data_IF_671293046696
#
_entry.id   IF_671293046696
#
_cell.length_a   1.000
_cell.length_b   1.000
_cell.length_c   1.000
_cell.angle_alpha   90.00
_cell.angle_beta   90.00
_cell.angle_gamma   90.00
#
_symmetry.space_group_name_H-M   'P 1'
#
loop_
_entity.id
_entity.type
_entity.pdbx_description
1 polymer ?
#
# COMPACT_ATOMS: atom_id res chain seq x y z
N UNK A 1 -8.33 -48.42 -53.64
CA UNK A 1 -9.16 -47.98 -52.37
C UNK A 1 -7.56 -46.79 -51.62
N UNK A 2 -8.15 -45.71 -51.79
CA UNK A 2 -7.06 -44.70 -51.48
C UNK A 2 -7.35 -44.60 -49.90
N UNK A 3 -6.52 -44.91 -48.84
CA UNK A 3 -6.68 -43.95 -47.50
C UNK A 3 -6.00 -42.89 -47.44
N UNK A 4 -6.78 -41.67 -47.16
CA UNK A 4 -6.84 -40.42 -46.72
C UNK A 4 -6.70 -40.60 -45.42
N UNK A 5 -5.34 -39.98 -44.87
CA UNK A 5 -4.98 -40.03 -43.96
C UNK A 5 -5.38 -38.69 -43.50
N UNK A 6 -6.38 -38.39 -42.34
CA UNK A 6 -6.20 -36.66 -42.15
C UNK A 6 -5.73 -36.68 -41.01
N UNK A 7 -4.40 -35.79 -41.10
CA UNK A 7 -3.84 -35.19 -39.79
C UNK A 7 -4.54 -34.06 -39.09
N UNK A 8 -5.05 -33.98 -38.30
CA UNK A 8 -5.46 -32.96 -37.17
C UNK A 8 -4.71 -32.11 -36.40
N UNK A 9 -3.72 -31.11 -36.96
CA UNK A 9 -2.95 -30.46 -36.31
C UNK A 9 -3.68 -29.92 -35.45
N UNK A 10 -3.42 -30.08 -34.02
CA UNK A 10 -3.74 -29.65 -32.61
C UNK A 10 -2.83 -28.60 -32.69
N UNK A 11 -3.40 -27.55 -32.46
CA UNK A 11 -2.38 -26.34 -32.26
C UNK A 11 -2.74 -25.80 -30.72
N UNK A 12 -2.25 -26.64 -30.06
CA UNK A 12 -1.87 -26.61 -28.82
C UNK A 12 -1.59 -24.93 -28.14
N UNK A 13 -2.54 -24.29 -28.24
CA UNK A 13 -2.54 -22.34 -27.87
C UNK A 13 -1.53 -22.81 -25.89
N UNK A 14 -0.55 -22.45 -25.85
CA UNK A 14 -0.12 -22.24 -24.54
C UNK A 14 -0.55 -20.90 -23.96
N UNK A 15 -1.30 -20.45 -23.08
CA UNK A 15 -1.76 -19.80 -22.72
C UNK A 15 -0.63 -19.54 -21.40
N UNK A 16 0.63 -18.57 -21.61
CA UNK A 16 1.66 -18.40 -20.73
C UNK A 16 1.07 -17.45 -20.15
N UNK A 17 0.75 -18.29 -18.85
CA UNK A 17 0.10 -17.11 -17.09
C UNK A 17 1.80 -16.67 -16.75
N UNK A 18 2.35 -15.83 -17.74
CA UNK A 18 3.50 -14.88 -17.42
C UNK A 18 3.08 -14.13 -16.77
N UNK A 19 3.99 -14.26 -15.26
CA UNK A 19 3.86 -13.24 -14.54
C UNK A 19 4.16 -11.88 -15.37
N UNK A 20 2.92 -10.72 -15.04
CA UNK A 20 3.01 -9.88 -15.99
C UNK A 20 4.46 -9.01 -15.46
N UNK A 21 5.59 -8.51 -16.11
CA UNK A 21 6.85 -7.65 -15.97
C UNK A 21 6.59 -6.24 -15.66
N UNK A 22 7.05 -5.51 -14.89
CA UNK A 22 6.99 -4.41 -14.78
C UNK A 22 7.69 -3.80 -15.66
N UNK A 23 6.88 -2.73 -16.83
CA UNK A 23 6.77 -2.16 -17.70
C UNK A 23 7.75 -0.33 -17.49
N UNK A 24 8.87 -0.41 -17.84
CA UNK A 24 9.45 1.41 -17.50
C UNK A 24 7.77 2.20 -18.23
N UNK A 25 7.69 3.54 -17.58
CA UNK A 25 6.91 4.41 -18.24
C UNK A 25 8.17 6.13 -18.33
N UNK A 26 7.98 6.56 -19.80
CA UNK A 26 8.48 7.19 -20.56
C UNK A 26 7.92 8.61 -19.41
N UNK A 27 9.18 9.75 -19.09
CA UNK A 27 9.40 10.84 -18.08
C UNK A 27 8.12 11.25 -18.68
N UNK A 28 7.60 11.98 -19.68
CA UNK A 28 6.20 12.73 -19.90
C UNK A 28 4.60 12.13 -19.32
N UNK A 29 5.32 10.87 -20.10
CA UNK A 29 3.70 9.99 -19.68
C UNK A 29 3.95 9.77 -17.70
N UNK A 30 4.81 9.56 -16.73
CA UNK A 30 5.12 9.49 -15.86
C UNK A 30 4.12 10.85 -15.01
N UNK A 31 4.72 12.24 -15.57
CA UNK A 31 3.92 13.18 -15.02
C UNK A 31 2.35 13.66 -15.14
N UNK A 32 2.32 12.55 -15.89
CA UNK A 32 0.59 12.86 -16.25
C UNK A 32 0.00 11.85 -15.21
N UNK A 33 0.78 10.68 -15.38
CA UNK A 33 0.31 9.35 -14.24
C UNK A 33 -0.01 10.32 -13.10
N UNK A 34 1.14 10.78 -12.39
CA UNK A 34 1.29 11.48 -11.17
C UNK A 34 0.14 12.66 -10.81
N UNK A 35 -0.26 13.54 -11.96
CA UNK A 35 -1.09 14.58 -11.91
C UNK A 35 -2.72 13.69 -11.72
N UNK A 36 -2.61 12.77 -12.92
CA UNK A 36 -4.19 12.23 -12.34
C UNK A 36 -4.08 11.07 -10.67
N UNK A 37 -3.24 10.34 -10.15
CA UNK A 37 -3.26 10.24 -9.34
C UNK A 37 -3.64 10.83 -7.99
N UNK A 38 -2.81 12.40 -8.25
CA UNK A 38 -2.68 13.29 -7.49
C UNK A 38 -4.13 13.94 -7.63
N UNK A 39 -4.84 14.45 -8.67
CA UNK A 39 -6.19 15.04 -8.54
C UNK A 39 -7.34 13.64 -8.29
N UNK A 40 -7.51 12.51 -8.39
CA UNK A 40 -7.94 11.81 -7.79
C UNK A 40 -8.05 11.65 -6.10
N UNK A 41 -6.60 11.46 -5.32
CA UNK A 41 -5.94 11.68 -4.28
C UNK A 41 -6.99 12.90 -3.12
N UNK A 42 -6.96 13.91 -3.98
CA UNK A 42 -7.62 15.31 -3.70
C UNK A 42 -8.63 15.15 -3.58
N UNK A 43 -10.05 14.31 -4.13
CA UNK A 43 -10.97 14.28 -3.85
C UNK A 43 -11.52 13.39 -2.16
N UNK A 44 -10.38 12.41 -2.16
CA UNK A 44 -10.59 11.35 -0.97
C UNK A 44 -10.93 12.24 0.51
N UNK A 45 -11.73 12.34 1.09
CA UNK A 45 -11.96 12.97 2.22
C UNK A 45 -11.73 12.00 3.67
N UNK A 46 -12.56 10.52 3.17
CA UNK A 46 -12.08 9.22 4.30
C UNK A 46 -12.45 8.05 3.56
N UNK A 47 -11.45 7.34 4.07
CA UNK A 47 -12.04 5.99 3.48
C UNK A 47 -12.03 4.73 4.43
N UNK A 48 -13.19 4.09 4.55
CA UNK A 48 -13.19 3.04 5.08
C UNK A 48 -12.88 1.42 4.65
N UNK A 49 -11.85 0.64 4.90
CA UNK A 49 -11.58 -0.78 4.40
C UNK A 49 -11.20 -1.90 5.35
N UNK A 50 -11.32 -3.00 5.07
CA UNK A 50 -10.89 -3.89 5.76
C UNK A 50 -9.15 -4.33 5.02
N UNK A 51 -8.22 -4.64 5.76
CA UNK A 51 -7.22 -5.30 5.04
C UNK A 51 -6.86 -6.29 5.43
N UNK A 52 -5.76 -7.08 4.50
CA UNK A 52 -5.44 -8.14 4.88
C UNK A 52 -3.60 -8.22 4.45
N UNK A 53 -2.18 -8.45 5.83
CA UNK A 53 -1.64 -8.07 5.72
C UNK A 53 -0.73 -9.66 5.44
N UNK A 54 -0.19 -9.76 4.67
CA UNK A 54 1.29 -11.25 5.13
C UNK A 54 2.61 -10.88 5.07
N UNK A 55 3.24 -11.02 6.28
CA UNK A 55 4.32 -10.83 6.43
C UNK A 55 5.44 -12.32 5.55
N UNK A 56 6.20 -11.85 4.84
CA UNK A 56 7.52 -13.12 4.53
C UNK A 56 8.50 -13.02 5.13
N UNK A 57 8.78 -13.76 6.11
CA UNK A 57 10.32 -13.24 6.60
C UNK A 57 11.25 -14.08 5.99
N UNK A 58 11.91 -13.74 5.13
CA UNK A 58 12.73 -14.53 4.36
C UNK A 58 13.59 -15.82 4.33
N UNK A 59 14.45 -15.48 5.63
CA UNK A 59 15.35 -16.19 6.61
C UNK A 59 14.59 -17.64 7.10
N UNK A 60 13.65 -17.38 7.12
CA UNK A 60 12.95 -18.45 8.24
C UNK A 60 11.82 -19.11 7.10
N UNK A 61 12.19 -18.76 5.97
CA UNK A 61 11.06 -19.00 4.86
C UNK A 61 9.16 -19.18 5.48
N UNK A 62 8.99 -18.27 6.11
CA UNK A 62 7.31 -18.39 7.03
C UNK A 62 6.89 -17.28 7.07
N UNK A 63 5.60 -17.36 6.84
CA UNK A 63 4.73 -16.18 6.80
C UNK A 63 3.59 -15.88 7.51
N UNK A 64 3.38 -14.97 7.84
CA UNK A 64 2.37 -14.15 9.13
C UNK A 64 1.29 -13.82 8.49
N UNK A 65 0.45 -13.68 8.31
CA UNK A 65 -0.94 -13.35 7.98
C UNK A 65 -1.63 -13.03 9.18
N UNK A 66 -2.33 -11.23 8.92
CA UNK A 66 -3.06 -10.72 9.98
C UNK A 66 -4.05 -10.49 8.93
N UNK A 67 -4.79 -9.60 9.52
CA UNK A 67 -6.59 -9.42 8.97
C UNK A 67 -6.43 -8.12 10.09
N UNK A 68 -7.05 -6.99 9.55
CA UNK A 68 -7.91 -5.55 10.57
C UNK A 68 -8.91 -4.54 9.40
N UNK A 69 -8.55 -3.71 10.07
CA UNK A 69 -9.77 -2.31 9.64
C UNK A 69 -8.73 -1.01 9.70
N UNK A 70 -9.28 -0.56 8.50
CA UNK A 70 -8.39 1.00 8.44
C UNK A 70 -9.49 1.96 8.29
N UNK A 71 -9.32 2.84 9.09
CA UNK A 71 -10.19 4.70 8.83
C UNK A 71 -9.21 5.08 8.64
N UNK A 72 -9.56 6.03 7.29
CA UNK A 72 -8.61 7.40 7.22
C UNK A 72 -9.72 8.68 7.07
N UNK A 73 -9.22 9.66 7.45
CA UNK A 73 -9.69 11.14 6.93
C UNK A 73 -8.46 11.92 6.32
N UNK A 74 -9.10 13.30 5.49
CA UNK A 74 -8.26 13.93 5.43
C UNK A 74 -7.96 15.06 6.58
N UNK A 75 -8.48 15.15 7.57
CA UNK A 75 -8.14 15.47 8.48
C UNK A 75 -6.81 15.36 9.53
N UNK A 76 -6.44 14.27 8.83
CA UNK A 76 -4.71 13.63 9.52
C UNK A 76 -4.88 12.82 10.33
N UNK A 77 -6.12 12.05 9.79
CA UNK A 77 -6.69 10.93 11.23
C UNK A 77 -6.35 9.73 10.32
N UNK A 78 -5.57 8.23 11.20
CA UNK A 78 -6.39 7.68 10.82
C UNK A 78 -6.10 6.07 11.83
N UNK A 79 -6.77 5.25 11.97
CA UNK A 79 -7.04 4.01 12.71
C UNK A 79 -6.58 3.07 11.91
N UNK A 80 -5.43 2.40 12.36
CA UNK A 80 -5.09 0.80 11.49
C UNK A 80 -4.99 -0.01 12.68
N UNK A 81 -6.09 -1.16 12.69
CA UNK A 81 -6.47 -1.62 13.61
C UNK A 81 -6.40 -3.49 13.25
N UNK A 82 -5.62 -3.77 13.81
CA UNK A 82 -5.25 -5.64 13.98
C UNK A 82 -6.67 -6.30 14.50
N UNK A 83 -7.02 -7.53 14.00
CA UNK A 83 -8.37 -8.09 14.70
C UNK A 83 -7.32 -9.66 14.37
N UNK A 84 -6.99 -9.98 13.86
CA UNK A 84 -6.32 -11.57 13.83
C UNK A 84 -5.19 -11.40 13.27
N UNK A 85 -4.15 -12.08 13.87
CA UNK A 85 -4.29 -13.43 15.01
C UNK A 85 -4.35 -12.39 16.50
N UNK A 86 -3.66 -10.94 16.50
CA UNK A 86 -3.55 -10.42 17.48
C UNK A 86 -3.94 -9.06 17.47
N UNK A 87 -4.61 -8.32 18.56
CA UNK A 87 -5.63 -7.28 18.86
C UNK A 87 -4.46 -6.19 19.15
N UNK A 88 -4.51 -5.14 18.45
CA UNK A 88 -2.81 -4.39 17.96
C UNK A 88 -4.26 -3.28 17.27
N UNK A 89 -3.83 -1.92 17.99
CA UNK A 89 -4.49 -0.28 17.34
C UNK A 89 -3.46 0.46 17.39
N UNK A 90 -3.38 1.42 15.85
CA UNK A 90 -2.51 2.32 16.38
C UNK A 90 -3.65 3.59 15.16
N UNK A 91 -3.37 4.80 16.15
CA UNK A 91 -4.10 5.46 15.82
C UNK A 91 -3.46 7.11 15.67
N UNK A 92 -3.23 7.64 14.52
CA UNK A 92 -2.58 8.76 14.47
C UNK A 92 -4.11 9.97 14.58
N UNK A 93 -3.76 10.83 15.33
CA UNK A 93 -4.89 11.83 15.60
C UNK A 93 -4.43 13.16 15.89
N UNK A 94 -4.35 13.56 14.23
CA UNK A 94 -3.75 15.30 14.29
C UNK A 94 -2.04 14.63 14.55
N UNK A 95 -1.40 15.59 15.63
CA UNK A 95 -0.14 14.87 16.08
C UNK A 95 0.00 14.58 17.16
N UNK A 96 -0.71 13.34 17.51
CA UNK A 96 -0.63 12.64 18.45
C UNK A 96 -0.83 10.65 17.97
N UNK A 97 0.01 10.08 18.50
CA UNK A 97 -0.12 8.58 18.06
C UNK A 97 -0.29 7.83 18.95
N UNK A 98 -1.34 7.44 19.15
CA UNK A 98 -1.98 6.01 20.15
C UNK A 98 -1.82 5.06 19.74
N UNK A 99 -1.17 4.03 20.61
CA UNK A 99 -1.08 2.49 20.42
C UNK A 99 -1.65 1.81 21.00
N UNK A 100 -2.26 0.57 21.05
CA UNK A 100 -2.91 -0.08 22.19
C UNK A 100 -2.90 -0.94 21.81
N UNK A 101 -1.94 -2.20 22.44
CA UNK A 101 -1.76 -3.50 22.53
C UNK A 101 -2.05 -4.80 23.48
N UNK A 102 -3.25 -5.26 23.47
CA UNK A 102 -4.01 -6.09 24.72
C UNK A 102 -4.28 -4.89 25.92
N UNK A 103 -3.92 -5.05 27.13
CA UNK A 103 -4.35 -4.29 28.36
C UNK A 103 -3.67 -2.75 27.88
N UNK A 104 -2.25 -2.63 27.63
CA UNK A 104 -1.08 -1.86 27.22
C UNK A 104 -1.86 -0.74 26.37
N UNK A 105 -1.57 0.47 26.74
CA UNK A 105 -2.04 1.40 26.06
C UNK A 105 -0.68 2.78 26.00
N UNK A 106 -0.40 3.25 25.21
CA UNK A 106 0.65 4.36 24.92
C UNK A 106 0.03 5.47 23.97
N UNK A 107 1.19 6.75 24.39
CA UNK A 107 0.39 7.96 23.69
C UNK A 107 1.84 8.68 23.23
N UNK A 108 1.83 8.89 21.83
CA UNK A 108 3.19 9.56 21.60
C UNK A 108 2.84 11.20 20.69
N UNK A 109 3.77 11.87 21.50
CA UNK A 109 3.45 12.99 20.37
C UNK A 109 4.39 13.11 19.24
N UNK A 110 4.00 13.40 18.27
CA UNK A 110 4.44 13.20 16.55
C UNK A 110 5.86 13.88 16.81
N UNK A 111 5.16 15.29 16.86
CA UNK A 111 6.19 16.32 17.26
C UNK A 111 7.45 16.14 18.19
N UNK A 112 7.72 15.21 19.23
CA UNK A 112 9.01 14.87 19.50
C UNK A 112 9.66 13.90 19.04
N UNK A 113 9.33 13.17 17.90
CA UNK A 113 10.10 12.77 17.57
C UNK A 113 9.58 12.47 15.45
N UNK A 114 10.81 13.50 14.82
CA UNK A 114 11.14 13.15 13.01
C UNK A 114 10.44 11.98 12.35
N UNK A 115 10.93 10.83 13.18
CA UNK A 115 10.83 9.53 12.35
C UNK A 115 9.09 8.90 12.54
N UNK A 116 8.39 9.24 13.80
CA UNK A 116 7.48 9.20 14.16
C UNK A 116 6.96 9.78 12.37
N UNK A 117 6.99 11.07 12.83
CA UNK A 117 5.75 12.10 11.34
C UNK A 117 6.32 11.66 10.29
N UNK A 118 7.80 11.09 9.53
CA UNK A 118 8.01 10.37 8.47
C UNK A 118 7.03 9.21 8.33
N UNK A 119 6.85 8.22 9.20
CA UNK A 119 6.21 7.42 9.31
C UNK A 119 4.54 7.45 8.93
N UNK A 120 3.78 8.24 9.69
CA UNK A 120 2.73 8.80 9.88
C UNK A 120 2.36 9.36 8.43
N UNK A 121 2.98 10.25 7.82
CA UNK A 121 3.13 10.77 6.57
C UNK A 121 3.25 9.83 5.49
N UNK A 122 4.03 8.94 5.41
CA UNK A 122 4.29 7.84 4.86
C UNK A 122 2.95 6.74 4.64
N UNK A 123 2.55 6.44 5.83
CA UNK A 123 1.18 5.81 5.97
C UNK A 123 0.31 6.40 5.20
N UNK A 124 -0.08 7.44 5.66
CA UNK A 124 -1.58 8.18 4.84
C UNK A 124 -1.45 8.46 3.33
N UNK A 125 0.10 9.10 3.05
CA UNK A 125 0.19 9.57 1.71
C UNK A 125 0.20 7.48 0.42
N UNK A 126 1.06 6.71 1.30
CA UNK A 126 0.52 5.21 0.52
C UNK A 126 -1.14 5.18 0.71
N UNK A 127 -1.80 5.10 1.48
CA UNK A 127 -2.95 5.27 1.32
C UNK A 127 -4.04 5.59 0.23
N UNK A 128 -3.59 6.89 0.47
CA UNK A 128 -4.56 7.69 -0.75
C UNK A 128 -3.49 7.69 -2.24
N UNK A 129 -2.20 7.37 -2.00
CA UNK A 129 -1.47 8.02 -3.39
C UNK A 129 -1.02 9.11 -3.64
N UNK A 130 -1.28 10.47 -2.57
CA UNK A 130 -1.06 11.69 -2.71
C UNK A 130 0.34 11.89 -2.71
N UNK A 131 1.01 13.57 -3.34
CA UNK A 131 2.25 13.48 -2.86
C UNK A 131 3.05 12.86 -2.99
N UNK A 132 2.96 11.82 -4.51
CA UNK A 132 4.48 10.60 -4.79
C UNK A 132 5.34 11.19 -5.21
N UNK A 133 5.26 12.79 -6.19
CA UNK A 133 6.33 13.10 -6.83
C UNK A 133 7.11 13.86 -6.03
N UNK A 134 6.38 14.76 -5.00
CA UNK A 134 7.20 15.72 -4.08
C UNK A 134 7.43 14.92 -2.73
N UNK A 135 8.28 14.37 -2.65
CA UNK A 135 8.41 13.29 -1.64
C UNK A 135 9.89 13.90 -0.72
N UNK A 136 10.05 14.43 0.11
CA UNK A 136 11.55 14.53 0.33
C UNK A 136 11.94 13.23 1.13
N UNK A 137 11.20 12.68 1.37
CA UNK A 137 11.48 11.04 2.14
C UNK A 137 11.97 9.99 1.25
N UNK A 138 11.50 10.58 -0.07
CA UNK A 138 11.28 9.14 -1.27
C UNK A 138 11.53 9.75 -2.35
N UNK A 139 12.27 8.85 -3.46
CA UNK A 139 11.97 8.57 -4.58
C UNK A 139 11.11 8.00 -5.23
N UNK A 140 10.35 8.55 -6.29
CA UNK A 140 8.90 7.50 -6.74
C UNK A 140 9.16 7.39 -8.25
N UNK A 141 8.72 6.10 -8.66
CA UNK A 141 8.87 5.94 -10.17
C UNK A 141 7.29 4.94 -10.59
N UNK A 142 7.23 5.41 -11.33
CA UNK A 142 6.09 4.97 -12.04
C UNK A 142 6.08 3.80 -13.05
N UNK A 143 5.16 2.68 -13.06
CA UNK A 143 5.32 1.37 -13.87
C UNK A 143 4.13 1.19 -14.24
N UNK A 144 4.29 0.43 -15.19
CA UNK A 144 2.42 -0.47 -15.91
C UNK A 144 2.93 -2.12 -15.62
N UNK A 145 1.60 -2.92 -14.75
CA UNK A 145 2.04 -4.05 -14.28
C UNK A 145 0.60 -4.21 -15.52
N UNK A 146 0.50 -4.77 -16.46
CA UNK A 146 -0.79 -4.72 -17.34
C UNK A 146 -1.33 -3.37 -17.02
N UNK A 147 -2.24 -3.60 -16.41
CA UNK A 147 -3.68 -2.55 -16.26
C UNK A 147 -3.39 -1.68 -15.15
N UNK A 148 -2.31 -2.40 -13.87
CA UNK A 148 -2.30 -1.52 -12.86
C UNK A 148 -1.15 -0.65 -12.95
N UNK A 149 -1.21 0.97 -12.48
CA UNK A 149 -0.11 1.45 -12.51
C UNK A 149 0.46 1.24 -10.95
N UNK A 150 1.33 1.22 -11.63
CA UNK A 150 2.43 0.89 -9.93
C UNK A 150 3.53 1.53 -9.64
N UNK A 151 3.63 2.49 -8.37
CA UNK A 151 4.50 3.71 -7.93
C UNK A 151 5.45 2.87 -6.91
N UNK A 152 6.96 2.81 -7.31
CA UNK A 152 8.17 1.94 -6.47
C UNK A 152 8.45 3.37 -5.77
N UNK A 153 8.25 3.64 -4.58
CA UNK A 153 9.22 4.54 -3.80
C UNK A 153 10.55 3.91 -3.37
N UNK A 154 11.81 4.63 -3.65
CA UNK A 154 13.03 4.42 -3.00
C UNK A 154 13.39 5.36 -1.97
N UNK A 155 13.57 4.87 -0.32
CA UNK A 155 13.66 6.08 -0.07
C UNK A 155 14.93 6.70 0.16
N UNK A 156 14.89 8.46 0.15
CA UNK A 156 16.15 9.14 0.11
C UNK A 156 17.14 9.41 1.32
N UNK A 157 16.38 9.70 2.72
CA UNK A 157 17.07 9.55 4.06
C UNK A 157 17.07 7.98 4.85
N UNK A 158 18.70 8.19 5.40
CA UNK A 158 19.60 7.19 6.26
C UNK A 158 18.49 6.51 6.96
N UNK A 159 17.30 7.09 7.97
CA UNK A 159 16.49 6.84 8.90
C UNK A 159 15.59 5.22 8.09
N UNK A 160 15.49 6.13 7.45
CA UNK A 160 13.92 5.82 6.83
C UNK A 160 14.82 3.79 5.72
N UNK A 161 16.02 4.16 5.24
CA UNK A 161 16.16 3.21 4.28
C UNK A 161 17.25 2.01 5.39
N UNK A 162 17.08 2.20 6.69
CA UNK A 162 17.61 1.40 7.77
C UNK A 162 16.19 0.36 7.96
N UNK A 163 15.20 1.09 7.86
CA UNK A 163 13.46 -0.06 7.98
C UNK A 163 13.09 -0.16 6.39
N UNK A 164 13.03 0.29 5.05
CA UNK A 164 12.98 -0.02 4.06
C UNK A 164 13.46 0.09 2.85
N UNK A 165 13.75 -1.09 1.72
CA UNK A 165 14.53 -0.94 0.75
C UNK A 165 13.26 0.19 -0.04
N UNK A 166 12.69 -0.29 -0.56
CA UNK A 166 11.55 -0.19 -1.45
C UNK A 166 9.76 -0.06 -0.53
N UNK A 167 9.27 0.40 -0.92
CA UNK A 167 7.73 0.54 -0.97
C UNK A 167 6.92 0.91 -2.47
N UNK A 168 6.55 -0.12 -2.56
CA UNK A 168 5.91 -0.46 -3.83
C UNK A 168 3.90 -0.06 -3.61
N UNK A 169 3.38 0.89 -4.37
CA UNK A 169 1.81 0.91 -4.41
C UNK A 169 1.49 1.06 -5.80
N UNK A 170 0.42 -0.42 -5.17
CA UNK A 170 -0.61 -0.81 -7.22
C UNK A 170 -1.79 0.50 -6.84
N UNK A 171 -2.19 1.03 -7.90
CA UNK A 171 -3.45 1.81 -7.87
C UNK A 171 -4.55 0.66 -8.33
N UNK A 172 -5.63 0.46 -8.09
CA UNK A 172 -6.76 -0.01 -8.44
C UNK A 172 -6.70 0.54 -10.33
N UNK A 173 -8.31 -0.80 -11.00
CA UNK A 173 -7.84 -0.48 -12.38
C UNK A 173 -8.39 1.27 -13.10
N UNK A 174 -9.42 2.40 -11.76
CA UNK A 174 -9.46 3.36 -11.97
C UNK A 174 -8.47 4.36 -11.69
N UNK A 175 -7.28 3.97 -11.22
CA UNK A 175 -5.87 4.80 -11.06
C UNK A 175 -6.64 5.91 -9.61
N UNK A 176 -7.87 5.70 -8.83
CA UNK A 176 -7.87 5.92 -7.90
C UNK A 176 -7.47 6.43 -7.03
N UNK A 177 -7.29 5.43 -6.48
CA UNK A 177 -6.45 4.83 -4.88
C UNK A 177 -5.89 3.48 -5.12
N UNK A 178 -5.05 3.70 -4.01
CA UNK A 178 -4.46 2.42 -4.15
C UNK A 178 -5.05 1.28 -3.53
N UNK A 179 -4.21 0.26 -3.97
CA UNK A 179 -5.47 -1.07 -3.69
C UNK A 179 -4.55 -2.17 -2.74
N UNK A 180 -2.96 -2.19 -3.23
CA UNK A 180 -1.87 -2.97 -2.35
C UNK A 180 -1.33 -2.23 -2.12
N UNK A 181 -0.50 -2.46 -1.10
CA UNK A 181 1.07 -1.78 -0.58
C UNK A 181 1.89 -2.91 -0.54
N UNK A 182 3.41 -2.85 -0.56
CA UNK A 182 4.59 -4.04 -0.41
C UNK A 182 5.30 -3.06 -0.61
N UNK A 183 5.80 -3.47 1.09
CA UNK A 183 6.85 -2.79 1.62
C UNK A 183 8.15 -4.28 1.84
N UNK A 184 9.25 -3.94 1.13
CA UNK A 184 10.64 -4.48 1.19
C UNK A 184 11.74 -3.98 2.42
N UNK A 185 12.17 -4.85 2.64
CA UNK A 185 12.85 -4.60 3.93
C UNK A 185 13.98 -4.95 3.18
N UNK A 186 15.52 -3.93 3.92
CA UNK A 186 16.99 -4.54 3.96
C UNK A 186 17.41 -5.95 3.73
N UNK A 187 16.65 -6.34 4.50
CA UNK A 187 16.90 -8.41 5.40
C UNK A 187 15.88 -9.03 4.32
N UNK A 188 15.33 -7.86 3.08
CA UNK A 188 14.85 -9.15 1.89
C UNK A 188 12.95 -9.63 2.69
N UNK A 189 12.99 -9.43 3.87
CA UNK A 189 11.78 -9.82 4.81
C UNK A 189 10.33 -8.62 3.40
N UNK A 190 9.09 -9.32 3.08
CA UNK A 190 8.41 -8.53 2.42
C UNK A 190 6.72 -8.29 3.01
N UNK A 191 6.39 -7.24 3.54
CA UNK A 191 5.11 -6.75 3.79
C UNK A 191 3.88 -6.73 2.82
N UNK A 192 3.29 -7.73 2.47
CA UNK A 192 2.28 -6.96 1.26
C UNK A 192 0.51 -7.07 2.64
N UNK A 193 0.46 -5.46 1.80
CA UNK A 193 -1.25 -4.91 2.64
C UNK A 193 -1.84 -4.91 1.59
N UNK A 194 -3.22 -5.44 1.60
CA UNK A 194 -4.09 -5.87 0.33
C UNK A 194 -5.12 -5.34 0.99
N UNK A 195 -5.97 -3.95 0.46
CA UNK A 195 -6.99 -3.44 0.93
C UNK A 195 -8.30 -4.00 0.01
N UNK A 196 -9.50 -4.18 0.91
CA UNK A 196 -10.83 -4.98 0.52
C UNK A 196 -11.79 -4.06 1.03
N UNK A 197 -12.83 -4.65 0.54
CA UNK A 197 -14.86 -3.87 0.65
C UNK A 197 -14.01 -1.95 1.03
N UNK A 198 -13.67 -1.55 0.32
CA UNK A 198 -13.08 0.21 0.27
C UNK A 198 -14.55 0.69 0.14
N UNK A 199 -15.16 1.89 1.12
CA UNK A 199 -15.48 2.67 0.82
C UNK A 199 -14.66 4.09 0.90
N UNK A 200 -15.06 4.71 -0.17
CA UNK A 200 -14.14 6.52 -0.14
C UNK A 200 -15.24 7.56 0.09
N UNK A 201 -15.52 8.20 1.10
CA UNK A 201 -15.93 9.53 1.21
C UNK A 201 -17.49 9.27 2.25
N UNK A 202 -17.19 8.17 2.51
CA UNK A 202 -18.12 7.58 3.94
C UNK A 202 -17.67 8.74 5.49
N UNK A 203 -19.08 8.88 5.56
CA UNK A 203 -18.87 9.17 6.76
C UNK A 203 -18.45 8.46 8.23
N UNK A 204 -17.01 8.78 8.69
CA UNK A 204 -16.67 8.49 9.79
C UNK A 204 -16.83 9.08 10.92
N UNK A 205 -17.20 8.63 12.11
CA UNK A 205 -17.70 9.05 13.58
C UNK A 205 -16.20 9.37 14.21
N UNK A 206 -15.94 10.70 14.85
CA UNK A 206 -14.29 11.15 15.52
C UNK A 206 -14.12 9.97 16.27
N UNK A 207 -15.07 9.26 17.02
CA UNK A 207 -14.67 8.58 18.47
C UNK A 207 -13.72 7.27 18.02
N UNK A 208 -13.99 7.31 16.56
CA UNK A 208 -13.14 6.03 15.69
C UNK A 208 -11.65 6.08 16.31
N UNK A 209 -11.35 7.79 16.51
CA UNK A 209 -9.90 8.11 16.07
C UNK A 209 -9.39 8.40 17.72
N UNK A 210 -10.32 8.50 18.73
CA UNK A 210 -9.77 8.64 20.30
C UNK A 210 -9.21 7.16 20.91
N UNK A 211 -8.21 7.67 21.15
CA UNK A 211 -7.45 6.49 21.50
C UNK A 211 -7.85 5.76 23.27
N UNK A 212 -8.76 4.84 23.17
CA UNK A 212 -9.56 4.82 24.87
C UNK A 212 -8.76 3.23 24.79
#
# INVERSE_FOLDING_TARGET
>A
MKRIIFAVLLLSSCLGLGAQQLQSVPARQQAQMFQTINAAASKITSITSSFTQVKTISFLNDKVRSTGNLYFTNQQQLRWEYISPYQYTFIINGEKVHIKSGKRSQTIDVKSSQMFKSIACMMMNSITGRNLMDNRDFTSRLYLQGREWVAIMTPRRSQIKKMFKSVTLYFNEQHSMVSRVVMTEPSGDTTVITLSNVKINATIPEQIFVGR
#
